data_IF_438682175463
#
_entry.id   IF_438682175463
#
_cell.length_a   1.000
_cell.length_b   1.000
_cell.length_c   1.000
_cell.angle_alpha   90.00
_cell.angle_beta   90.00
_cell.angle_gamma   90.00
#
_symmetry.space_group_name_H-M   'P 1'
#
loop_
_entity.id
_entity.type
_entity.pdbx_description
1 polymer ?
#
# COMPACT_ATOMS: atom_id res chain seq x y z
N UNK A 1 0.50 -17.14 2.80
CA UNK A 1 0.91 -18.47 1.73
C UNK A 1 0.16 -19.35 2.70
N UNK A 2 0.53 -20.01 4.31
CA UNK A 2 -0.10 -20.65 5.01
C UNK A 2 -1.87 -21.03 4.85
N UNK A 3 -2.43 -19.89 4.94
CA UNK A 3 -3.42 -19.62 4.78
C UNK A 3 -4.44 -19.92 2.74
N UNK A 4 -3.50 -19.81 2.01
CA UNK A 4 -4.05 -20.08 0.73
C UNK A 4 -3.70 -21.50 0.85
N UNK A 5 -2.86 -22.24 1.17
CA UNK A 5 -2.39 -23.45 1.63
C UNK A 5 -3.46 -24.07 2.10
N UNK A 6 -4.26 -23.72 3.51
CA UNK A 6 -4.77 -24.24 3.91
C UNK A 6 -6.13 -24.45 3.54
N UNK A 7 -6.69 -23.45 2.41
CA UNK A 7 -7.66 -23.45 1.93
C UNK A 7 -7.89 -24.34 0.48
N UNK A 8 -6.26 -24.79 0.36
CA UNK A 8 -6.61 -25.95 -0.65
C UNK A 8 -6.58 -25.35 -2.29
N UNK A 9 -7.04 -23.73 -2.48
CA UNK A 9 -7.22 -23.17 -3.48
C UNK A 9 -6.91 -21.38 -3.55
N UNK A 10 -6.11 -20.83 -3.71
CA UNK A 10 -5.74 -19.59 -3.92
C UNK A 10 -5.10 -19.06 -4.65
N UNK A 11 -5.00 -17.37 -4.56
CA UNK A 11 -3.91 -16.58 -5.58
C UNK A 11 -3.49 -15.85 -4.81
N UNK A 12 -1.82 -15.25 -5.16
CA UNK A 12 -1.34 -14.65 -4.38
C UNK A 12 -0.41 -13.38 -5.67
N UNK A 13 -1.25 -12.48 -5.90
CA UNK A 13 -0.80 -11.10 -6.45
C UNK A 13 -0.09 -10.84 -5.68
N UNK A 14 1.41 -10.26 -6.53
CA UNK A 14 2.74 -9.59 -5.97
C UNK A 14 3.12 -8.43 -7.08
N UNK A 15 2.31 -7.57 -6.63
CA UNK A 15 2.65 -6.20 -7.44
C UNK A 15 4.14 -5.52 -7.24
N UNK A 16 4.63 -4.98 -8.74
CA UNK A 16 5.69 -4.34 -8.75
C UNK A 16 5.97 -3.07 -8.31
N UNK A 17 6.66 -2.14 -7.53
CA UNK A 17 6.74 -1.13 -7.50
C UNK A 17 5.59 -0.44 -6.45
N UNK A 18 5.21 -1.23 -5.85
CA UNK A 18 4.47 -1.15 -4.76
C UNK A 18 5.26 -0.77 -2.97
N UNK A 19 6.30 -0.97 -2.85
CA UNK A 19 7.35 -0.85 -1.94
C UNK A 19 7.31 0.60 -1.54
N UNK A 20 7.20 0.23 -0.22
CA UNK A 20 7.20 1.99 0.41
C UNK A 20 5.90 2.49 0.47
N UNK A 21 4.93 1.71 0.10
CA UNK A 21 3.95 2.95 -0.38
C UNK A 21 3.64 3.38 -1.59
N UNK A 22 4.68 2.81 -2.51
CA UNK A 22 4.71 3.29 -3.92
C UNK A 22 5.52 4.53 -4.03
N UNK A 23 6.40 4.70 -3.09
CA UNK A 23 7.73 5.49 -3.58
C UNK A 23 9.35 4.72 -3.78
N UNK A 24 9.06 3.41 -3.68
CA UNK A 24 9.92 2.85 -4.38
C UNK A 24 11.01 2.80 -2.84
N UNK A 25 11.95 1.40 -2.81
CA UNK A 25 12.91 1.42 -1.77
C UNK A 25 14.05 2.38 -1.47
N UNK A 26 14.45 3.02 -2.18
CA UNK A 26 15.58 4.20 -1.89
C UNK A 26 14.61 5.68 -1.18
N UNK A 27 13.64 5.90 -1.42
CA UNK A 27 12.69 6.85 -1.01
C UNK A 27 12.28 6.44 0.50
N UNK A 28 12.33 5.29 0.77
CA UNK A 28 11.71 4.53 1.71
C UNK A 28 13.07 4.46 2.75
N UNK A 29 14.00 4.26 2.09
CA UNK A 29 15.37 4.54 3.19
C UNK A 29 15.63 6.13 3.48
N UNK A 30 15.39 6.82 2.50
CA UNK A 30 15.52 8.47 3.34
C UNK A 30 14.20 8.60 4.35
N UNK A 31 13.21 7.98 3.69
CA UNK A 31 12.35 8.36 4.87
C UNK A 31 12.39 7.72 6.13
N UNK A 32 12.96 6.61 6.74
CA UNK A 32 14.08 6.21 7.64
C UNK A 32 14.96 6.72 8.47
N UNK A 33 15.64 7.68 7.84
CA UNK A 33 16.63 8.61 8.19
C UNK A 33 16.00 9.92 8.93
N UNK A 34 14.85 10.20 8.35
CA UNK A 34 13.66 11.17 9.13
C UNK A 34 13.27 10.80 10.14
N UNK A 35 12.86 9.60 10.09
CA UNK A 35 12.01 8.52 11.13
C UNK A 35 13.05 8.35 12.52
N UNK A 36 13.78 8.11 11.68
CA UNK A 36 15.24 8.15 13.06
C UNK A 36 15.46 9.09 13.80
N UNK A 37 15.37 10.45 13.61
CA UNK A 37 15.79 11.63 14.10
C UNK A 37 14.19 12.28 14.53
N UNK A 38 13.00 11.44 14.74
CA UNK A 38 11.47 11.53 15.49
C UNK A 38 10.52 12.06 14.47
N UNK A 39 10.60 11.45 13.35
CA UNK A 39 9.46 12.15 12.42
C UNK A 39 8.83 10.55 11.99
N UNK A 40 7.03 11.49 12.18
CA UNK A 40 6.65 9.80 11.86
C UNK A 40 6.80 9.58 10.41
N UNK A 41 5.65 8.65 9.94
CA UNK A 41 5.63 8.05 8.56
C UNK A 41 5.15 9.43 7.29
N UNK A 42 4.67 9.72 8.25
CA UNK A 42 3.67 11.19 6.91
C UNK A 42 4.55 12.22 6.97
N UNK A 43 5.10 12.47 8.04
CA UNK A 43 5.92 13.40 8.42
C UNK A 43 6.76 13.72 7.39
N UNK A 44 7.56 12.51 7.36
CA UNK A 44 9.09 11.93 7.03
C UNK A 44 8.80 12.38 5.57
N UNK A 45 7.97 11.82 4.94
CA UNK A 45 7.08 11.84 3.58
C UNK A 45 6.75 12.68 2.97
N UNK A 46 5.97 13.89 3.66
CA UNK A 46 5.81 15.57 3.00
C UNK A 46 6.84 16.40 3.16
N UNK A 47 8.05 15.60 4.29
CA UNK A 47 9.29 17.10 4.06
C UNK A 47 10.34 16.20 2.66
N UNK A 48 10.50 14.91 2.17
CA UNK A 48 10.82 14.63 1.57
C UNK A 48 10.10 15.42 0.13
N UNK A 49 8.44 15.69 0.06
CA UNK A 49 7.67 16.13 -1.45
C UNK A 49 7.42 14.90 -1.74
N UNK A 50 7.31 13.77 -1.12
CA UNK A 50 6.37 12.16 -1.08
C UNK A 50 5.35 12.08 -0.99
N UNK A 51 4.63 10.89 -1.97
CA UNK A 51 3.33 10.93 -1.74
C UNK A 51 3.08 10.03 -0.66
N UNK A 52 1.97 10.11 0.64
CA UNK A 52 1.85 9.05 1.86
C UNK A 52 1.72 7.61 1.49
N UNK A 53 0.99 7.91 0.34
CA UNK A 53 0.45 6.71 -0.75
C UNK A 53 0.21 6.70 -2.23
N UNK A 54 1.15 5.89 -2.91
CA UNK A 54 0.61 5.73 -4.42
C UNK A 54 0.60 4.72 -4.90
N UNK A 55 0.30 3.86 -3.78
CA UNK A 55 -0.15 2.59 -4.20
C UNK A 55 -1.38 2.36 -5.28
N UNK A 56 -1.64 1.96 -6.51
CA UNK A 56 -2.33 1.32 -7.82
C UNK A 56 -2.65 -0.11 -7.53
N UNK A 57 -3.70 -0.64 -7.21
CA UNK A 57 -4.61 -1.85 -7.25
C UNK A 57 -5.02 -2.28 -8.82
N UNK A 58 -4.98 -1.24 -9.20
CA UNK A 58 -5.92 -1.38 -10.53
C UNK A 58 -5.73 -2.57 -11.52
N UNK A 59 -4.18 -2.46 -11.70
CA UNK A 59 -3.36 -3.90 -12.60
C UNK A 59 -3.98 -5.11 -11.94
N UNK A 60 -3.33 -5.30 -10.54
CA UNK A 60 -3.86 -6.66 -9.86
C UNK A 60 -5.57 -6.88 -9.97
N UNK A 61 -6.55 -5.95 -9.79
CA UNK A 61 -8.03 -6.45 -9.67
C UNK A 61 -8.04 -6.88 -11.75
N UNK A 62 -7.19 -6.53 -12.28
CA UNK A 62 -7.80 -6.81 -13.78
C UNK A 62 -6.70 -8.08 -14.17
N UNK A 63 -5.41 -8.57 -13.22
CA UNK A 63 -5.30 -9.82 -13.67
C UNK A 63 -6.59 -10.67 -12.94
N UNK A 64 -6.77 -10.60 -11.86
CA UNK A 64 -7.57 -11.47 -11.21
C UNK A 64 -9.06 -11.59 -11.93
N UNK A 65 -9.74 -10.64 -12.62
CA UNK A 65 -10.99 -10.42 -13.58
C UNK A 65 -10.28 -11.26 -14.69
N UNK A 66 -8.98 -10.99 -15.19
CA UNK A 66 -8.78 -11.72 -16.16
C UNK A 66 -8.96 -13.44 -16.31
N UNK A 67 -8.18 -13.76 -15.26
CA UNK A 67 -8.06 -14.85 -14.99
C UNK A 67 -9.33 -15.76 -14.56
N UNK A 68 -10.34 -15.45 -13.61
CA UNK A 68 -11.64 -15.48 -13.45
C UNK A 68 -12.58 -14.90 -13.17
N UNK A 69 -13.41 -14.62 -14.45
CA UNK A 69 -14.18 -13.39 -14.36
C UNK A 69 -15.16 -13.17 -13.67
N UNK A 70 -15.91 -14.78 -13.25
CA UNK A 70 -17.30 -14.54 -12.39
C UNK A 70 -16.97 -14.83 -11.04
N UNK A 71 -15.28 -14.94 -10.49
CA UNK A 71 -15.25 -15.52 -9.24
C UNK A 71 -14.79 -14.38 -8.27
N UNK A 72 -14.11 -13.79 -8.75
CA UNK A 72 -13.82 -12.63 -8.08
C UNK A 72 -14.50 -11.21 -7.71
N UNK A 73 -15.61 -10.89 -6.68
CA UNK A 73 -16.10 -9.11 -6.84
C UNK A 73 -15.01 -8.61 -5.92
N UNK A 74 -14.19 -7.55 -7.18
CA UNK A 74 -13.17 -7.00 -6.95
C UNK A 74 -13.37 -5.60 -6.65
N UNK A 75 -13.69 -5.42 -4.78
CA UNK A 75 -14.08 -3.93 -4.40
C UNK A 75 -12.76 -3.57 -3.88
N UNK A 76 -12.56 -2.12 -4.49
CA UNK A 76 -10.93 -1.49 -4.16
C UNK A 76 -11.80 -0.75 -2.58
N UNK A 77 -11.78 -1.16 -1.41
CA UNK A 77 -11.31 -0.31 -0.37
C UNK A 77 -10.01 0.02 0.28
N UNK A 78 -9.58 0.43 -0.22
CA UNK A 78 -8.47 1.66 0.15
C UNK A 78 -8.66 1.64 2.03
N UNK A 79 -8.42 0.87 2.63
CA UNK A 79 -8.37 1.08 4.28
C UNK A 79 -6.40 1.59 4.21
N UNK A 80 -6.27 2.56 3.86
CA UNK A 80 -5.20 3.18 4.76
C UNK A 80 -5.25 3.23 5.85
N UNK A 81 -4.79 2.59 6.93
CA UNK A 81 -4.53 2.72 8.41
C UNK A 81 -3.73 3.86 8.88
N UNK A 82 -3.88 5.09 8.10
CA UNK A 82 -3.33 6.53 9.03
C UNK A 82 -3.82 6.68 9.35
N UNK A 83 -3.55 7.00 11.27
CA UNK A 83 -4.33 7.79 11.93
C UNK A 83 -4.83 9.14 11.62
N UNK A 84 -5.60 9.54 11.30
CA UNK A 84 -6.05 10.81 10.88
C UNK A 84 -5.84 11.53 12.35
N UNK A 85 -5.36 12.44 12.03
CA UNK A 85 -5.29 13.63 13.48
C UNK A 85 -6.21 14.70 12.72
N UNK A 86 -7.23 14.52 13.50
CA UNK A 86 -8.38 15.39 13.20
C UNK A 86 -7.65 17.18 13.19
N UNK A 87 -7.59 17.74 12.10
CA UNK A 87 -7.07 18.78 12.19
C UNK A 87 -8.80 19.72 12.75
N UNK A 88 -8.57 20.35 14.03
CA UNK A 88 -9.60 21.02 14.47
C UNK A 88 -9.28 22.19 13.63
N UNK A 89 -10.75 22.72 12.70
CA UNK A 89 -10.98 24.27 12.33
C UNK A 89 -11.60 24.84 13.42
N UNK A 90 -10.49 25.64 13.78
CA UNK A 90 -10.35 26.98 14.62
C UNK A 90 -9.42 27.68 15.78
#
# INVERSE_FOLDING_TARGET
>A
MKQIEAAGRGVLVYLWGHEGRGIDLGHRLCAYNLQDDGHDAVEANEELGLPVDSREYCIGAQNLLFWEPNVFNVANTARSGGSYHEVDDE
#
